data_IF_496711033344
#
_entry.id   IF_496711033344
#
_cell.length_a   1.000
_cell.length_b   1.000
_cell.length_c   1.000
_cell.angle_alpha   90.00
_cell.angle_beta   90.00
_cell.angle_gamma   90.00
#
_symmetry.space_group_name_H-M   'P 1'
#
loop_
_entity.id
_entity.type
_entity.pdbx_description
1 polymer ?
#
# COMPACT_ATOMS: atom_id res chain seq x y z
N UNK A 1 6.19 9.57 3.40
CA UNK A 1 6.74 8.59 4.17
C UNK A 1 6.06 8.49 5.47
N UNK A 2 6.35 6.99 6.05
CA UNK A 2 5.55 6.48 7.30
C UNK A 2 6.46 6.22 8.53
N UNK A 3 6.25 6.96 9.33
CA UNK A 3 7.30 7.34 10.38
C UNK A 3 6.45 6.16 11.78
N UNK A 4 7.16 5.63 12.39
CA UNK A 4 6.29 4.47 13.66
C UNK A 4 7.37 4.54 14.80
N UNK A 5 7.19 5.76 15.78
CA UNK A 5 7.73 5.24 16.77
C UNK A 5 7.63 4.41 18.00
N UNK A 6 8.71 3.28 18.30
CA UNK A 6 8.85 2.32 19.07
C UNK A 6 8.12 3.01 20.51
N UNK A 7 7.59 2.31 21.55
CA UNK A 7 6.97 2.36 22.87
C UNK A 7 7.83 2.07 23.93
N UNK A 8 7.77 2.99 24.90
CA UNK A 8 8.99 2.50 25.53
C UNK A 8 9.51 1.47 26.45
N UNK A 9 8.50 0.16 26.33
CA UNK A 9 8.19 -1.13 27.04
C UNK A 9 7.64 -2.12 25.67
N UNK A 10 7.90 -1.37 24.29
CA UNK A 10 7.44 -1.86 23.39
C UNK A 10 8.41 -3.48 22.72
N UNK A 11 7.90 -4.75 22.42
CA UNK A 11 8.96 -5.56 22.10
C UNK A 11 9.07 -5.48 20.40
N UNK A 12 10.43 -5.62 19.62
CA UNK A 12 10.51 -4.92 18.61
C UNK A 12 9.87 -5.84 17.18
N UNK A 13 9.11 -6.88 17.72
CA UNK A 13 8.53 -7.58 16.74
C UNK A 13 6.72 -6.96 16.61
N UNK A 14 6.37 -6.47 17.64
CA UNK A 14 5.68 -5.34 17.53
C UNK A 14 5.54 -4.41 16.91
N UNK A 15 6.71 -3.72 17.11
CA UNK A 15 7.15 -2.54 16.71
C UNK A 15 7.21 -2.69 14.91
N UNK A 16 7.94 -3.34 14.63
CA UNK A 16 8.01 -3.89 13.14
C UNK A 16 6.57 -4.12 12.23
N UNK A 17 5.83 -5.29 13.42
CA UNK A 17 4.94 -5.44 12.48
C UNK A 17 3.39 -4.30 12.60
N UNK A 18 3.99 -2.89 13.50
CA UNK A 18 2.92 -1.71 13.31
C UNK A 18 3.38 -1.10 12.08
N UNK A 19 4.50 -1.41 12.02
CA UNK A 19 5.59 0.01 10.63
C UNK A 19 5.31 -1.16 9.83
N UNK A 20 5.12 -2.29 9.36
CA UNK A 20 4.49 -2.83 8.06
C UNK A 20 3.23 -3.00 7.98
N UNK A 21 2.36 -2.52 8.49
CA UNK A 21 1.07 -2.39 8.77
C UNK A 21 1.02 -0.95 7.87
N UNK A 22 1.71 0.26 8.63
CA UNK A 22 1.68 1.73 7.58
C UNK A 22 2.18 1.80 6.61
N UNK A 23 3.11 1.52 6.76
CA UNK A 23 3.90 1.09 4.89
C UNK A 23 3.10 0.28 3.82
N UNK A 24 2.33 -0.20 4.43
CA UNK A 24 1.14 -1.13 3.55
C UNK A 24 0.64 -0.28 3.51
N UNK A 25 -0.63 -0.06 4.58
CA UNK A 25 -1.28 1.79 4.56
C UNK A 25 -1.10 2.73 3.58
N UNK A 26 0.20 2.67 3.89
CA UNK A 26 0.61 3.74 3.02
C UNK A 26 0.88 3.44 1.55
N UNK A 27 0.44 2.51 1.13
CA UNK A 27 0.65 2.39 -0.50
C UNK A 27 1.88 2.38 -1.26
N UNK A 28 2.85 2.28 -0.14
CA UNK A 28 4.48 2.46 -0.60
C UNK A 28 4.98 1.73 -1.76
N UNK A 29 4.79 0.32 -1.58
CA UNK A 29 5.04 -0.64 -2.52
C UNK A 29 4.25 -0.50 -3.54
N UNK A 30 2.92 -0.57 -3.94
CA UNK A 30 2.65 -0.41 -5.13
C UNK A 30 2.65 0.85 -5.64
N UNK A 31 3.37 1.94 -5.03
CA UNK A 31 3.75 3.32 -5.48
C UNK A 31 4.93 3.28 -5.97
N UNK A 32 5.99 2.79 -5.45
CA UNK A 32 7.35 2.17 -5.64
C UNK A 32 6.80 1.13 -7.42
N UNK A 33 6.27 0.65 -7.66
CA UNK A 33 5.89 -0.31 -8.87
C UNK A 33 5.67 0.42 -9.57
N UNK A 34 4.61 1.68 -9.70
CA UNK A 34 4.12 2.18 -10.93
C UNK A 34 5.15 2.83 -11.25
N UNK A 35 5.78 3.82 -10.05
CA UNK A 35 6.86 4.66 -10.82
C UNK A 35 8.12 4.01 -11.05
N UNK A 36 8.17 2.43 -11.31
CA UNK A 36 9.63 1.98 -11.67
C UNK A 36 10.28 2.14 -12.96
N UNK A 37 8.96 2.27 -14.27
CA UNK A 37 8.90 2.71 -15.34
C UNK A 37 7.93 3.94 -15.71
N UNK A 38 7.94 4.15 -16.61
CA UNK A 38 7.02 5.16 -17.71
C UNK A 38 5.85 3.88 -18.50
N UNK A 39 4.41 4.59 -17.27
CA UNK A 39 3.59 3.96 -17.96
C UNK A 39 2.81 5.55 -19.09
N UNK A 40 2.32 5.02 -20.52
CA UNK A 40 1.73 5.54 -21.06
C UNK A 40 0.55 6.21 -20.46
N UNK A 41 -0.38 6.87 -21.33
CA UNK A 41 -1.98 7.04 -20.76
C UNK A 41 -2.73 6.15 -20.72
N UNK A 42 -2.83 5.46 -21.74
CA UNK A 42 -3.52 3.73 -21.90
C UNK A 42 -3.34 3.03 -20.69
N UNK A 43 -1.86 2.83 -20.29
CA UNK A 43 -1.28 1.78 -19.03
C UNK A 43 -2.04 1.95 -17.71
N UNK A 44 -2.01 4.01 -17.63
CA UNK A 44 -2.55 4.43 -16.65
C UNK A 44 -3.88 4.63 -16.44
N UNK A 45 -4.45 4.53 -17.63
CA UNK A 45 -6.45 4.76 -17.07
C UNK A 45 -6.56 2.86 -16.95
N UNK A 46 -6.08 1.99 -17.96
CA UNK A 46 -6.33 0.41 -17.31
C UNK A 46 -5.97 0.03 -16.27
N UNK A 47 -4.50 0.39 -15.85
CA UNK A 47 -4.29 0.04 -13.99
C UNK A 47 -5.22 0.82 -13.14
N UNK A 48 -5.76 1.54 -13.12
CA UNK A 48 -6.50 2.41 -12.80
C UNK A 48 -7.95 1.93 -12.36
N UNK A 49 -8.36 1.31 -13.81
CA UNK A 49 -9.78 0.70 -13.44
C UNK A 49 -9.63 -0.66 -12.92
N UNK A 50 -8.50 -1.49 -13.71
CA UNK A 50 -8.55 -2.64 -12.89
C UNK A 50 -8.59 -2.78 -11.12
N UNK A 51 -7.82 -1.53 -10.84
CA UNK A 51 -7.91 -1.35 -9.12
C UNK A 51 -9.36 -1.33 -8.83
N UNK A 52 -9.95 -0.27 -9.49
CA UNK A 52 -11.29 0.14 -9.13
C UNK A 52 -12.00 -1.26 -8.88
N UNK A 53 -12.30 -2.16 -10.00
CA UNK A 53 -13.12 -3.62 -9.86
C UNK A 53 -12.25 -4.27 -8.75
N UNK A 54 -10.94 -4.29 -8.73
CA UNK A 54 -10.71 -4.96 -7.95
C UNK A 54 -11.16 -4.47 -6.00
N UNK A 55 -10.90 -3.24 -6.12
CA UNK A 55 -11.71 -2.78 -4.52
C UNK A 55 -13.46 -2.66 -4.71
N UNK A 56 -13.99 -2.86 -5.65
CA UNK A 56 -15.49 -3.27 -5.49
C UNK A 56 -15.84 -4.30 -5.30
N UNK A 57 -14.88 -5.60 -5.93
CA UNK A 57 -15.26 -6.90 -5.48
C UNK A 57 -14.47 -7.09 -4.13
N UNK A 58 -13.84 -6.58 -3.64
CA UNK A 58 -13.79 -7.29 -2.18
C UNK A 58 -14.28 -5.91 -1.26
N UNK A 59 -14.97 -5.09 -1.71
CA UNK A 59 -16.24 -4.68 -0.82
C UNK A 59 -17.39 -5.07 -0.64
N UNK A 60 -18.03 -6.11 -2.39
CA UNK A 60 -19.36 -7.26 -1.98
C UNK A 60 -19.00 -8.31 -1.43
N UNK A 61 -17.48 -9.00 -1.09
CA UNK A 61 -17.03 -9.62 -0.40
C UNK A 61 -17.02 -9.67 1.25
N UNK A 62 -16.97 -8.37 1.55
CA UNK A 62 -17.77 -8.62 3.01
C UNK A 62 -19.46 -8.54 2.98
#
# INVERSE_FOLDING_TARGET
MTQVIPGENEGIESALRRFKREVSKAGIFPDMRKHRHFETPIEKRKRKEIARHKQQRKRFRL
#
